data_IF_275604663555
#
_entry.id   IF_275604663555
#
_cell.length_a   1.000
_cell.length_b   1.000
_cell.length_c   1.000
_cell.angle_alpha   90.00
_cell.angle_beta   90.00
_cell.angle_gamma   90.00
#
_symmetry.space_group_name_H-M   'P 1'
#
loop_
_entity.id
_entity.type
_entity.pdbx_description
1 polymer ?
#
# COMPACT_ATOMS: atom_id res chain seq x y z
N UNK A 1 -64.91 -8.29 -24.28
CA UNK A 1 -64.71 -6.81 -23.84
C UNK A 1 -64.16 -6.62 -22.07
N UNK A 2 -65.03 -6.70 -21.73
CA UNK A 2 -64.94 -6.35 -20.23
C UNK A 2 -63.62 -7.28 -19.28
N UNK A 3 -63.23 -8.75 -20.16
CA UNK A 3 -62.14 -8.89 -19.18
C UNK A 3 -60.46 -8.03 -19.85
N UNK A 4 -60.45 -7.64 -21.26
CA UNK A 4 -59.42 -6.87 -21.68
C UNK A 4 -59.61 -5.50 -21.21
N UNK A 5 -60.66 -5.15 -20.96
CA UNK A 5 -60.12 -3.89 -20.41
C UNK A 5 -59.75 -4.08 -18.76
N UNK A 6 -60.03 -4.58 -17.91
CA UNK A 6 -59.72 -5.17 -16.65
C UNK A 6 -57.94 -5.76 -16.94
N UNK A 7 -57.74 -6.32 -17.78
CA UNK A 7 -56.41 -6.38 -17.79
C UNK A 7 -54.99 -4.90 -18.16
N UNK A 8 -55.73 -4.43 -18.71
CA UNK A 8 -55.39 -3.33 -19.38
C UNK A 8 -55.02 -2.14 -18.54
N UNK A 9 -56.23 -2.38 -17.38
CA UNK A 9 -56.10 -1.48 -16.34
C UNK A 9 -55.10 -1.88 -15.16
N UNK A 10 -55.06 -3.37 -15.08
CA UNK A 10 -53.88 -4.12 -14.04
C UNK A 10 -52.77 -3.49 -14.16
N UNK A 11 -52.37 -3.50 -15.75
CA UNK A 11 -51.37 -3.52 -16.39
C UNK A 11 -50.25 -1.69 -16.18
N UNK A 12 -51.57 -0.98 -16.41
CA UNK A 12 -51.65 0.60 -16.10
C UNK A 12 -50.77 0.63 -14.79
N UNK A 13 -51.84 0.57 -14.29
CA UNK A 13 -51.74 0.43 -12.75
C UNK A 13 -50.27 0.04 -11.77
N UNK A 14 -49.55 -1.30 -12.56
CA UNK A 14 -48.64 -1.68 -12.27
C UNK A 14 -47.01 -0.43 -12.70
N UNK A 15 -47.68 -0.44 -13.75
CA UNK A 15 -46.21 0.40 -14.59
C UNK A 15 -46.02 2.16 -13.83
N UNK A 16 -47.74 2.27 -13.31
CA UNK A 16 -47.51 3.55 -12.25
C UNK A 16 -47.02 3.28 -10.94
N UNK A 17 -47.23 2.06 -10.79
CA UNK A 17 -46.87 1.84 -9.47
C UNK A 17 -44.66 1.74 -9.54
N UNK A 18 -44.68 1.28 -10.41
CA UNK A 18 -42.94 0.86 -10.93
C UNK A 18 -42.28 2.41 -11.05
N UNK A 19 -43.22 3.46 -11.82
CA UNK A 19 -42.77 5.05 -11.90
C UNK A 19 -42.59 5.58 -10.46
N UNK A 20 -43.54 5.51 -9.77
CA UNK A 20 -43.66 5.86 -8.37
C UNK A 20 -42.79 5.63 -7.50
N UNK A 21 -42.43 4.33 -7.55
CA UNK A 21 -41.41 3.37 -6.86
C UNK A 21 -40.24 3.89 -7.11
N UNK A 22 -39.92 3.70 -8.69
CA UNK A 22 -38.69 4.27 -8.86
C UNK A 22 -37.79 5.88 -8.92
N UNK A 23 -39.33 6.55 -8.69
CA UNK A 23 -39.17 7.78 -8.39
C UNK A 23 -39.36 8.17 -6.73
N UNK A 24 -40.23 7.93 -6.30
CA UNK A 24 -39.76 7.96 -4.92
C UNK A 24 -38.28 7.23 -4.15
N UNK A 25 -37.62 5.63 -4.85
CA UNK A 25 -36.78 5.55 -4.55
C UNK A 25 -35.42 6.63 -4.82
N UNK A 26 -35.61 7.14 -5.71
CA UNK A 26 -34.57 8.26 -6.36
C UNK A 26 -34.43 9.57 -5.67
N UNK A 27 -35.96 9.94 -5.13
CA UNK A 27 -36.21 11.42 -4.19
C UNK A 27 -35.17 10.69 -2.58
N UNK A 28 -35.56 9.90 -2.17
CA UNK A 28 -35.01 9.14 -1.41
C UNK A 28 -33.79 8.95 -1.19
N UNK A 29 -32.98 8.26 -2.19
CA UNK A 29 -31.67 8.69 -2.42
C UNK A 29 -31.28 9.62 -2.79
N UNK A 30 -31.80 10.89 -3.13
CA UNK A 30 -31.67 12.16 -3.36
C UNK A 30 -31.42 13.07 -2.00
N UNK A 31 -32.41 12.46 -1.15
CA UNK A 31 -32.67 13.05 0.73
C UNK A 31 -31.59 13.72 0.74
N UNK A 32 -31.50 14.95 1.36
CA UNK A 32 -30.15 15.65 1.89
C UNK A 32 -29.72 14.91 3.61
N UNK A 33 -29.55 13.58 3.57
CA UNK A 33 -29.25 12.58 4.59
C UNK A 33 -28.74 11.60 3.90
N UNK A 34 -28.64 11.37 2.74
CA UNK A 34 -27.54 10.11 1.99
C UNK A 34 -26.48 10.71 3.09
N UNK A 35 -26.25 9.82 4.06
CA UNK A 35 -24.75 9.44 5.09
C UNK A 35 -23.71 9.40 3.94
N UNK A 36 -22.68 10.66 3.87
CA UNK A 36 -21.82 11.04 2.63
C UNK A 36 -20.81 9.40 3.19
N UNK A 37 -20.69 8.56 2.94
CA UNK A 37 -20.22 7.29 2.31
C UNK A 37 -18.76 7.56 3.31
N UNK A 38 -18.53 6.93 4.34
CA UNK A 38 -16.66 7.64 4.69
C UNK A 38 -15.45 7.68 4.26
N UNK A 39 -15.58 8.54 3.80
CA UNK A 39 -14.42 8.94 2.99
C UNK A 39 -13.08 7.38 3.26
N UNK A 40 -12.67 7.00 1.93
CA UNK A 40 -11.90 6.04 1.15
C UNK A 40 -10.84 5.95 2.24
N UNK A 41 -9.93 4.99 3.24
CA UNK A 41 -8.94 4.98 3.67
C UNK A 41 -7.92 5.55 2.18
N UNK A 42 -7.01 6.33 2.61
CA UNK A 42 -5.51 6.47 1.93
C UNK A 42 -3.92 5.84 2.41
N UNK A 43 -3.52 5.28 1.19
CA UNK A 43 -2.51 4.97 1.36
C UNK A 43 -1.11 5.36 0.29
N UNK A 44 -0.27 6.04 0.83
CA UNK A 44 1.35 6.03 -0.20
C UNK A 44 1.96 4.74 -0.17
N UNK A 45 2.34 4.19 -1.11
CA UNK A 45 3.18 3.20 -1.01
C UNK A 45 4.48 3.77 -1.62
N UNK A 46 5.42 4.27 -0.86
CA UNK A 46 6.94 4.87 -1.16
C UNK A 46 7.39 3.34 -2.06
N UNK A 47 7.80 3.63 -3.42
CA UNK A 47 8.83 2.35 -3.65
C UNK A 47 10.53 2.79 -3.41
N UNK A 48 11.06 2.10 -2.93
CA UNK A 48 12.33 2.70 -2.58
C UNK A 48 12.85 2.28 -4.21
N UNK A 49 14.06 3.12 -3.88
CA UNK A 49 15.17 3.80 -5.42
C UNK A 49 14.32 3.86 -6.56
N UNK A 50 15.18 3.86 -7.81
CA UNK A 50 14.57 3.89 -9.32
C UNK A 50 15.70 4.61 -9.89
N UNK A 51 15.41 4.36 -11.31
CA UNK A 51 16.12 5.43 -12.11
C UNK A 51 17.27 4.91 -12.23
N UNK A 52 18.56 6.05 -12.00
CA UNK A 52 19.84 5.52 -11.33
C UNK A 52 20.37 5.01 -10.40
N UNK A 53 19.64 5.18 -9.37
CA UNK A 53 19.66 4.54 -7.77
C UNK A 53 19.38 2.92 -7.71
N UNK A 54 19.62 1.63 -8.23
CA UNK A 54 19.81 0.81 -7.97
C UNK A 54 18.99 0.06 -6.81
N UNK A 55 19.50 1.04 -5.98
CA UNK A 55 19.59 0.10 -4.51
C UNK A 55 20.90 -0.73 -4.38
N UNK A 56 20.49 -1.86 -3.00
CA UNK A 56 21.07 -3.24 -3.41
C UNK A 56 21.50 -3.95 -4.51
N UNK A 57 22.55 -4.30 -5.35
CA UNK A 57 22.53 -5.37 -6.33
C UNK A 57 22.33 -6.31 -4.99
N UNK A 58 21.79 -7.27 -5.71
CA UNK A 58 21.25 -8.88 -4.95
C UNK A 58 22.84 -9.84 -5.13
N UNK A 59 23.04 -10.86 -4.26
CA UNK A 59 24.13 -11.66 -4.76
C UNK A 59 24.05 -12.58 -5.83
N UNK A 60 23.02 -12.96 -6.03
CA UNK A 60 22.01 -12.98 -7.27
C UNK A 60 21.92 -11.96 -9.11
N UNK A 61 22.87 -10.90 -8.71
CA UNK A 61 22.50 -9.80 -9.71
C UNK A 61 21.24 -9.35 -9.25
N UNK A 62 20.04 -9.21 -8.78
CA UNK A 62 19.17 -8.33 -8.70
C UNK A 62 19.10 -7.75 -8.17
N UNK A 63 18.03 -6.41 -8.87
CA UNK A 63 18.15 -5.17 -8.40
C UNK A 63 17.21 -4.70 -7.16
N UNK A 64 17.49 -4.00 -6.29
CA UNK A 64 17.02 -3.66 -5.20
C UNK A 64 15.17 -2.87 -5.85
N UNK A 65 15.19 -2.22 -6.79
CA UNK A 65 14.46 -1.08 -7.27
C UNK A 65 13.76 -1.80 -7.95
N UNK A 66 14.10 -2.94 -8.62
CA UNK A 66 13.40 -3.77 -9.57
C UNK A 66 11.94 -4.40 -8.75
N UNK A 67 12.63 -5.41 -7.50
CA UNK A 67 11.99 -5.93 -7.00
C UNK A 67 10.35 -5.20 -6.05
N UNK A 68 11.10 -4.11 -5.14
CA UNK A 68 10.70 -3.16 -4.50
C UNK A 68 9.12 -2.60 -5.93
N UNK A 69 9.32 -2.13 -7.13
CA UNK A 69 8.47 -1.98 -7.74
C UNK A 69 7.45 -3.63 -7.84
N UNK A 70 8.03 -4.28 -8.07
CA UNK A 70 7.04 -5.39 -8.29
C UNK A 70 6.20 -5.95 -7.57
N UNK A 71 6.81 -5.63 -6.38
CA UNK A 71 5.93 -5.88 -4.61
C UNK A 71 4.90 -4.68 -4.71
N UNK A 72 5.24 -4.00 -4.51
CA UNK A 72 5.01 -2.60 -4.53
C UNK A 72 3.89 -2.51 -5.59
N UNK A 73 3.31 -2.78 -6.58
CA UNK A 73 2.40 -2.68 -8.04
C UNK A 73 1.35 -4.03 -6.88
N UNK A 74 1.81 -5.22 -6.75
CA UNK A 74 0.91 -6.45 -6.45
C UNK A 74 0.20 -5.96 -4.88
N UNK A 75 0.98 -5.23 -4.15
CA UNK A 75 0.72 -4.68 -2.76
C UNK A 75 -0.80 -3.76 -3.02
N UNK A 76 -0.34 -2.76 -4.43
CA UNK A 76 -1.33 -1.73 -4.69
C UNK A 76 -2.39 -2.21 -5.11
N UNK A 77 -2.35 -3.42 -6.03
CA UNK A 77 -3.87 -4.13 -6.87
C UNK A 77 -4.80 -4.92 -5.23
N UNK A 78 -4.29 -5.23 -4.41
CA UNK A 78 -4.67 -5.73 -3.00
C UNK A 78 -5.46 -4.74 -2.56
N UNK A 79 -4.53 -3.84 -2.43
CA UNK A 79 -5.31 -2.72 -1.29
C UNK A 79 -6.62 -1.99 -2.25
N UNK A 80 -6.45 -1.82 -3.50
CA UNK A 80 -7.75 -1.46 -4.36
C UNK A 80 -8.64 -2.10 -4.34
N UNK A 81 -8.22 -3.47 -4.52
CA UNK A 81 -9.17 -4.29 -4.42
C UNK A 81 -9.96 -4.55 -3.18
N UNK A 82 -9.20 -3.83 -1.76
CA UNK A 82 -10.24 -3.30 -0.69
C UNK A 82 -10.97 -1.72 -0.47
N UNK A 83 -11.03 -1.30 -1.07
CA UNK A 83 -11.52 0.09 -1.05
C UNK A 83 -10.44 1.17 -1.06
N UNK A 84 -9.46 0.84 -0.92
CA UNK A 84 -8.45 1.41 -0.51
C UNK A 84 -7.68 2.45 -1.64
N UNK A 85 -7.75 3.97 -1.53
CA UNK A 85 -6.94 5.00 -2.03
C UNK A 85 -5.52 5.03 -1.96
N UNK A 86 -4.93 4.13 -3.33
CA UNK A 86 -3.76 4.44 -3.71
C UNK A 86 -2.68 4.87 -4.54
N UNK A 87 -1.74 5.86 -4.05
CA UNK A 87 -0.72 6.64 -4.42
C UNK A 87 0.84 5.75 -4.33
N UNK A 88 1.24 5.58 -5.73
CA UNK A 88 2.68 5.24 -5.62
C UNK A 88 3.82 6.41 -6.05
N UNK A 89 4.95 6.49 -5.41
CA UNK A 89 5.55 7.18 -5.64
C UNK A 89 6.49 6.96 -7.43
N UNK A 90 6.56 5.90 -7.53
CA UNK A 90 6.90 5.94 -8.79
C UNK A 90 5.91 4.63 -9.16
N UNK A 91 5.21 4.75 -10.49
CA UNK A 91 5.03 3.00 -11.17
C UNK A 91 5.80 2.50 -12.65
N UNK A 92 7.18 3.16 -12.89
CA UNK A 92 7.66 3.06 -13.71
C UNK A 92 9.59 3.26 -12.87
N UNK A 93 10.76 2.39 -13.94
CA UNK A 93 12.05 2.76 -13.64
C UNK A 93 12.23 4.61 -13.56
N UNK A 94 11.47 5.17 -12.99
CA UNK A 94 11.83 6.30 -12.90
C UNK A 94 12.55 6.75 -11.31
N UNK A 95 13.31 7.76 -11.26
CA UNK A 95 13.41 8.33 -9.88
C UNK A 95 12.49 9.85 -9.87
N UNK A 96 12.55 10.83 -8.91
CA UNK A 96 11.55 11.42 -8.64
C UNK A 96 12.42 12.58 -8.78
N UNK A 97 13.38 13.07 -9.66
CA UNK A 97 14.38 13.93 -9.77
C UNK A 97 14.30 14.30 -11.38
N UNK A 98 15.15 15.22 -11.79
CA UNK A 98 15.27 15.85 -13.33
C UNK A 98 16.62 15.47 -13.69
N UNK A 99 16.84 15.14 -14.78
CA UNK A 99 18.37 15.25 -15.40
C UNK A 99 19.40 15.97 -15.01
N UNK A 100 19.05 17.62 -14.73
CA UNK A 100 19.69 18.40 -14.98
C UNK A 100 20.04 18.52 -12.93
N UNK A 101 19.08 17.77 -12.09
CA UNK A 101 19.75 17.87 -10.85
C UNK A 101 20.98 17.70 -10.08
N UNK A 102 21.66 18.57 -9.87
CA UNK A 102 23.10 18.20 -9.84
C UNK A 102 23.34 16.82 -8.37
N UNK A 103 22.35 17.00 -7.05
CA UNK A 103 22.47 15.61 -6.39
C UNK A 103 21.24 14.99 -6.86
N UNK A 104 20.87 14.36 -7.56
CA UNK A 104 19.88 13.23 -7.87
C UNK A 104 19.00 12.50 -6.47
N UNK A 105 19.88 11.94 -5.93
CA UNK A 105 19.46 11.46 -4.77
C UNK A 105 18.98 11.94 -3.77
N UNK A 106 19.21 13.31 -3.69
CA UNK A 106 18.34 14.16 -2.59
C UNK A 106 17.69 14.71 -3.16
N UNK A 107 17.28 14.59 -4.38
CA UNK A 107 15.78 15.65 -5.31
C UNK A 107 14.87 14.58 -5.04
N UNK A 108 15.02 13.23 -5.43
CA UNK A 108 14.46 12.35 -5.28
C UNK A 108 13.86 12.22 -3.69
N UNK A 109 14.13 11.74 -3.03
CA UNK A 109 14.17 12.04 -1.63
C UNK A 109 13.14 13.22 -1.04
N UNK A 110 13.25 14.06 -1.16
CA UNK A 110 12.31 15.47 -1.10
C UNK A 110 11.63 15.34 -1.63
N UNK A 111 11.48 14.88 -2.97
CA UNK A 111 10.10 15.29 -3.79
C UNK A 111 9.27 13.80 -3.42
N UNK A 112 9.86 13.14 -2.83
CA UNK A 112 8.94 11.73 -2.49
C UNK A 112 8.13 12.36 -1.11
N UNK A 113 8.87 13.19 -0.10
CA UNK A 113 8.28 13.95 0.35
C UNK A 113 7.23 14.91 0.40
N UNK A 114 7.37 15.28 -1.02
CA UNK A 114 6.56 16.45 -1.02
C UNK A 114 4.82 15.74 -1.98
N UNK A 115 5.42 14.63 -2.45
CA UNK A 115 4.29 14.27 -2.84
C UNK A 115 3.49 13.33 -1.86
N UNK A 116 4.34 12.79 -1.02
CA UNK A 116 3.44 12.31 0.12
C UNK A 116 2.65 13.47 0.85
N UNK A 117 3.19 14.58 1.31
CA UNK A 117 2.53 15.50 2.19
C UNK A 117 1.60 16.07 1.27
N UNK A 118 1.34 16.30 -0.55
CA UNK A 118 0.09 16.78 -1.25
C UNK A 118 -0.77 15.39 -0.93
N UNK A 119 -0.46 13.86 -1.19
CA UNK A 119 -1.31 12.90 -0.96
C UNK A 119 -2.22 13.21 0.63
N UNK A 120 -1.54 13.65 1.29
CA UNK A 120 -2.08 13.82 3.02
C UNK A 120 -2.67 12.41 3.21
N UNK A 121 -2.02 10.72 3.14
CA UNK A 121 -2.20 9.61 3.34
C UNK A 121 -2.73 10.01 4.84
N UNK A 122 -3.19 8.12 5.05
CA UNK A 122 -3.85 7.58 6.23
C UNK A 122 -2.28 7.29 7.49
N UNK A 123 -1.92 6.79 5.73
CA UNK A 123 -0.50 6.10 5.74
C UNK A 123 0.78 6.07 4.89
N UNK A 124 1.72 5.71 5.44
CA UNK A 124 2.84 5.40 4.16
C UNK A 124 3.57 4.51 4.35
N UNK A 125 3.89 3.65 3.03
CA UNK A 125 4.81 2.33 3.43
C UNK A 125 5.72 2.12 2.29
N UNK A 126 7.05 2.47 3.21
CA UNK A 126 8.32 2.29 1.96
C UNK A 126 8.73 1.17 1.86
N UNK A 127 9.06 0.50 0.71
CA UNK A 127 8.86 -1.03 -0.04
C UNK A 127 10.59 -0.96 -0.12
N UNK A 128 11.25 -1.77 0.71
CA UNK A 128 12.48 -1.74 0.69
C UNK A 128 13.18 -3.74 0.65
N UNK A 129 14.58 -3.47 0.58
CA UNK A 129 15.31 -4.78 0.42
C UNK A 129 16.28 -4.63 1.44
N UNK A 130 16.27 -5.20 1.93
CA UNK A 130 17.59 -5.25 3.43
C UNK A 130 19.22 -6.25 2.79
N UNK A 131 20.37 -5.35 3.46
CA UNK A 131 21.59 -6.00 3.04
C UNK A 131 22.27 -5.94 4.02
N UNK A 132 22.96 -6.71 4.59
CA UNK A 132 24.27 -6.98 5.36
C UNK A 132 25.58 -7.72 5.45
N UNK A 133 26.49 -7.33 5.70
CA UNK A 133 27.71 -8.09 5.33
C UNK A 133 28.14 -9.67 5.24
N UNK A 134 27.31 -9.90 6.75
CA UNK A 134 27.18 -11.37 6.64
C UNK A 134 26.14 -11.83 5.87
N UNK A 135 26.45 -12.88 4.99
CA UNK A 135 25.22 -13.52 4.41
C UNK A 135 23.95 -14.68 5.00
N UNK A 136 24.78 -15.22 6.17
CA UNK A 136 23.72 -16.07 6.77
C UNK A 136 22.35 -14.91 7.80
N UNK A 137 22.61 -13.24 7.73
CA UNK A 137 22.17 -12.95 8.18
C UNK A 137 20.62 -12.90 7.34
N UNK A 138 19.35 -13.04 7.91
CA UNK A 138 17.60 -13.01 6.60
C UNK A 138 17.09 -12.24 7.58
N UNK A 139 15.51 -12.10 6.77
CA UNK A 139 14.58 -11.88 7.59
C UNK A 139 13.86 -10.82 7.55
N UNK A 140 12.42 -10.30 7.09
CA UNK A 140 11.57 -9.17 7.03
C UNK A 140 12.01 -8.63 8.09
N UNK A 141 11.94 -7.05 8.59
CA UNK A 141 12.37 -6.14 9.34
C UNK A 141 11.54 -4.81 9.01
N UNK A 142 10.26 -4.44 9.80
CA UNK A 142 10.07 -3.13 9.87
C UNK A 142 10.24 -2.12 10.79
N UNK A 143 10.80 -0.71 10.04
CA UNK A 143 11.36 0.29 10.67
C UNK A 143 10.54 0.97 11.02
N UNK A 144 10.43 2.44 12.15
CA UNK A 144 9.61 3.44 12.08
C UNK A 144 10.23 4.65 13.33
N UNK A 145 9.79 5.53 12.58
CA UNK A 145 10.18 6.95 13.64
C UNK A 145 10.11 6.22 14.88
N UNK A 146 11.11 6.98 15.87
CA UNK A 146 11.15 6.56 17.60
C UNK A 146 10.14 7.43 18.13
N UNK A 147 9.84 8.44 17.96
CA UNK A 147 8.87 9.36 18.39
C UNK A 147 7.02 9.31 17.46
N UNK A 148 7.16 8.43 16.64
CA UNK A 148 6.09 8.42 15.69
C UNK A 148 4.88 6.84 16.79
N UNK A 149 4.04 7.40 17.66
CA UNK A 149 3.45 6.16 18.68
C UNK A 149 2.75 5.65 17.30
N UNK A 150 1.64 6.15 16.25
CA UNK A 150 0.96 5.94 15.12
C UNK A 150 1.95 4.72 14.15
N UNK A 151 3.11 5.30 14.30
CA UNK A 151 3.72 4.79 13.14
C UNK A 151 4.41 3.49 14.05
N UNK A 152 4.90 3.49 15.27
CA UNK A 152 4.76 2.23 15.85
C UNK A 152 4.32 1.21 16.17
N UNK A 153 2.64 1.89 16.40
CA UNK A 153 1.49 0.55 16.06
C UNK A 153 1.90 0.14 14.50
N UNK A 154 1.51 0.82 13.94
CA UNK A 154 1.75 0.05 12.24
C UNK A 154 2.64 -0.51 12.13
N UNK A 155 4.31 -0.60 12.49
CA UNK A 155 5.18 -1.29 12.34
C UNK A 155 4.86 -2.79 13.50
N UNK A 156 4.27 -2.67 14.50
CA UNK A 156 4.35 -3.62 15.11
C UNK A 156 3.12 -4.77 14.60
N UNK A 157 1.91 -4.15 14.10
CA UNK A 157 0.92 -4.95 13.61
C UNK A 157 1.92 -5.61 12.26
N UNK A 158 2.30 -4.76 11.50
CA UNK A 158 2.81 -5.38 10.01
C UNK A 158 4.06 -6.00 10.52
N UNK A 159 4.98 -6.36 11.48
CA UNK A 159 5.77 -7.56 11.79
C UNK A 159 5.19 -7.99 12.39
N UNK A 160 4.20 -8.62 13.27
CA UNK A 160 3.71 -9.55 13.84
C UNK A 160 3.44 -10.44 12.26
N UNK A 161 2.28 -9.64 11.69
CA UNK A 161 1.94 -10.49 9.71
C UNK A 161 3.26 -11.17 9.03
N UNK A 162 4.85 -10.55 9.40
CA UNK A 162 5.57 -11.15 8.80
C UNK A 162 6.34 -12.29 9.74
N UNK A 163 6.00 -12.69 11.40
CA UNK A 163 6.36 -13.39 11.90
C UNK A 163 5.40 -14.58 11.33
N UNK A 164 4.45 -14.58 11.18
CA UNK A 164 3.58 -15.12 10.91
C UNK A 164 3.42 -16.54 9.74
N UNK A 165 3.96 -15.03 8.63
CA UNK A 165 4.04 -15.80 7.36
C UNK A 165 4.95 -16.28 6.99
N UNK A 166 6.56 -15.85 7.74
CA UNK A 166 8.00 -16.31 7.17
C UNK A 166 8.13 -17.37 8.19
N UNK A 167 7.30 -17.34 9.30
CA UNK A 167 7.48 -18.66 10.86
C UNK A 167 8.91 -18.32 11.41
N UNK A 168 9.14 -19.17 12.40
CA UNK A 168 9.90 -19.26 13.02
C UNK A 168 11.73 -18.69 12.33
N UNK A 169 11.77 -18.63 11.14
CA UNK A 169 12.75 -18.30 10.80
C UNK A 169 13.19 -17.29 10.80
N UNK A 170 11.89 -15.83 11.11
CA UNK A 170 12.32 -14.80 11.26
C UNK A 170 12.04 -14.39 12.74
N UNK A 171 13.48 -14.10 13.31
CA UNK A 171 13.68 -13.22 14.52
C UNK A 171 13.59 -11.86 14.76
N UNK A 172 13.36 -11.28 13.43
CA UNK A 172 13.26 -9.69 13.86
C UNK A 172 12.24 -9.16 14.26
N UNK A 173 12.11 -8.15 14.69
CA UNK A 173 11.42 -7.14 15.74
C UNK A 173 11.26 -5.72 15.57
N UNK A 174 10.40 -4.96 15.30
CA UNK A 174 9.76 -4.14 14.64
C UNK A 174 10.93 -2.99 15.09
N UNK A 175 11.82 -1.83 14.79
CA UNK A 175 12.72 -1.60 15.09
C UNK A 175 12.28 0.05 15.32
N UNK A 176 12.94 1.25 15.77
CA UNK A 176 12.89 2.04 15.67
C UNK A 176 14.22 2.79 14.98
N UNK A 177 14.00 3.63 13.86
CA UNK A 177 15.03 4.09 13.09
C UNK A 177 14.93 5.51 13.25
N UNK A 178 16.16 6.55 14.02
CA UNK A 178 15.98 7.70 14.04
C UNK A 178 16.96 8.80 12.48
N UNK A 179 17.43 7.67 11.51
CA UNK A 179 18.09 7.97 10.66
C UNK A 179 17.72 7.74 9.30
N UNK A 180 16.28 7.12 9.20
CA UNK A 180 15.91 7.22 7.44
C UNK A 180 15.31 8.66 6.96
N UNK A 181 15.88 8.91 6.05
CA UNK A 181 14.89 10.46 5.65
C UNK A 181 13.75 10.15 5.44
N UNK A 182 12.83 9.23 4.84
CA UNK A 182 11.60 9.47 5.10
C UNK A 182 10.85 9.34 6.56
N UNK A 183 11.03 9.00 7.39
CA UNK A 183 10.90 8.62 8.70
C UNK A 183 11.02 9.95 9.56
N UNK A 184 12.00 10.63 9.45
CA UNK A 184 11.88 11.93 9.56
C UNK A 184 11.60 13.16 9.33
N UNK A 185 11.17 13.24 7.36
CA UNK A 185 10.36 14.10 7.09
C UNK A 185 8.89 14.02 7.06
N UNK A 186 8.40 12.90 7.00
CA UNK A 186 7.02 12.63 6.70
C UNK A 186 6.27 12.80 8.14
N UNK A 187 5.02 13.20 8.19
CA UNK A 187 4.49 13.67 9.66
C UNK A 187 3.41 12.30 8.98
N UNK A 188 2.94 11.60 8.52
CA UNK A 188 1.97 10.82 8.48
C UNK A 188 2.38 9.23 9.13
N UNK A 189 1.84 8.45 9.73
CA UNK A 189 2.44 7.30 10.11
C UNK A 189 2.70 6.70 9.12
N UNK A 190 4.28 6.49 9.29
CA UNK A 190 5.45 5.43 8.42
C UNK A 190 5.82 4.98 8.41
N UNK A 191 6.22 3.86 7.52
CA UNK A 191 6.91 2.42 7.66
C UNK A 191 7.58 2.28 6.89
N UNK A 192 9.22 1.72 6.99
CA UNK A 192 9.91 1.31 6.11
C UNK A 192 10.07 -0.19 6.53
N UNK A 193 9.21 -0.93 4.75
CA UNK A 193 9.87 -2.79 5.31
C UNK A 193 10.63 -2.89 5.00
N UNK A 194 11.70 -3.34 5.08
CA UNK A 194 12.77 -4.46 5.12
C UNK A 194 12.43 -5.99 4.33
N UNK A 195 12.07 -5.99 3.09
CA UNK A 195 11.30 -7.74 3.00
C UNK A 195 11.70 -8.52 3.19
N UNK A 196 13.52 -8.85 3.20
CA UNK A 196 14.88 -9.57 3.04
C UNK A 196 15.29 -9.06 2.66
N UNK A 197 16.50 -10.28 2.92
CA UNK A 197 18.32 -9.28 2.61
C UNK A 197 18.77 -9.90 1.26
N UNK A 198 19.23 -8.89 0.32
CA UNK A 198 19.73 -8.96 -0.98
C UNK A 198 21.04 -9.80 -0.59
N UNK A 199 21.47 -9.74 0.40
CA UNK A 199 22.95 -10.42 0.60
C UNK A 199 22.90 -12.14 1.01
N UNK A 200 21.34 -12.43 1.51
CA UNK A 200 21.67 -13.94 1.77
C UNK A 200 20.89 -14.57 0.62
N UNK A 201 22.05 -15.49 0.01
CA UNK A 201 21.57 -16.23 -1.36
C UNK A 201 20.19 -16.89 -1.39
N UNK A 202 19.85 -17.17 -0.39
CA UNK A 202 18.21 -18.30 -0.02
C UNK A 202 17.19 -17.12 -0.12
N UNK A 203 17.26 -15.83 0.53
CA UNK A 203 16.07 -14.94 0.42
C UNK A 203 16.16 -14.55 -1.17
N UNK A 204 17.20 -14.10 -1.28
CA UNK A 204 17.90 -13.09 -3.05
C UNK A 204 16.79 -14.31 -4.15
N UNK A 205 17.06 -15.21 -3.59
CA UNK A 205 16.20 -16.25 -4.88
C UNK A 205 14.95 -16.26 -4.98
N UNK A 206 14.39 -16.47 -3.21
CA UNK A 206 13.18 -16.02 -2.85
C UNK A 206 11.91 -14.84 -3.63
N UNK A 207 13.06 -13.88 -3.41
CA UNK A 207 12.54 -12.55 -3.93
C UNK A 207 12.59 -12.47 -5.32
N UNK A 208 12.95 -13.20 -5.54
CA UNK A 208 13.11 -12.93 -7.27
C UNK A 208 11.79 -13.87 -8.20
N UNK A 209 11.29 -14.61 -7.03
CA UNK A 209 10.20 -15.06 -7.55
C UNK A 209 8.77 -14.78 -7.43
N UNK A 210 7.67 -14.61 -8.55
CA UNK A 210 6.82 -13.99 -8.10
C UNK A 210 5.90 -14.57 -7.49
N UNK A 211 5.31 -15.96 -6.70
CA UNK A 211 5.05 -16.41 -6.19
C UNK A 211 5.29 -15.75 -4.28
N UNK A 212 6.57 -15.61 -3.96
CA UNK A 212 7.48 -14.91 -2.68
C UNK A 212 6.61 -13.78 -2.66
N UNK A 213 6.49 -12.73 -4.01
CA UNK A 213 6.71 -11.38 -3.96
C UNK A 213 4.82 -11.44 -3.67
N UNK A 214 4.41 -12.60 -4.07
CA UNK A 214 2.63 -11.99 -3.70
C UNK A 214 1.99 -12.61 -2.41
N UNK A 215 2.99 -13.20 -1.75
CA UNK A 215 3.12 -13.50 -0.61
C UNK A 215 3.24 -12.17 0.40
N UNK A 216 4.60 -11.94 0.00
CA UNK A 216 4.83 -10.57 0.68
C UNK A 216 3.92 -9.49 0.83
N UNK A 217 3.40 -8.98 -0.73
CA UNK A 217 2.17 -8.05 -1.12
C UNK A 217 1.19 -8.43 0.21
N UNK A 218 0.55 -9.94 0.00
CA UNK A 218 -0.45 -10.08 0.93
C UNK A 218 -0.57 -9.79 2.15
N UNK A 219 0.91 -10.27 2.41
CA UNK A 219 1.17 -10.31 4.15
C UNK A 219 1.12 -8.53 4.04
N UNK A 220 1.90 -6.96 3.43
CA UNK A 220 1.87 -6.37 4.17
C UNK A 220 0.06 -5.71 3.59
N UNK A 221 -0.62 -5.96 2.88
CA UNK A 221 -2.07 -5.43 2.94
C UNK A 221 -2.51 -6.22 3.66
N UNK A 222 -2.63 -7.28 4.39
CA UNK A 222 -3.43 -7.86 5.64
C UNK A 222 -2.83 -7.08 6.50
N UNK A 223 -1.88 -6.67 6.95
CA UNK A 223 -1.27 -5.47 8.42
C UNK A 223 -2.03 -4.16 7.84
N UNK A 224 -2.03 -3.98 6.74
CA UNK A 224 -2.16 -2.26 6.65
C UNK A 224 -3.58 -2.23 6.50
N UNK A 225 -4.75 -3.24 6.35
CA UNK A 225 -6.37 -2.84 6.82
C UNK A 225 -6.23 -3.27 7.90
N UNK A 226 -5.44 -4.64 8.95
CA UNK A 226 -5.58 -4.65 10.41
C UNK A 226 -5.52 -2.92 11.08
N UNK A 227 -4.60 -2.59 10.37
CA UNK A 227 -4.51 -0.96 10.88
C UNK A 227 -5.64 -0.20 11.19
N UNK A 228 -5.85 0.05 9.39
CA UNK A 228 -7.12 1.02 8.88
C UNK A 228 -8.26 0.68 9.42
N UNK A 229 -8.90 -0.80 9.99
CA UNK A 229 -9.96 -0.83 10.87
C UNK A 229 -10.19 -1.02 11.97
N UNK A 230 -8.78 -0.78 12.53
CA UNK A 230 -8.22 -0.50 14.20
C UNK A 230 -8.44 1.03 15.18
N UNK A 231 -8.75 1.54 14.02
CA UNK A 231 -8.72 3.06 14.02
C UNK A 231 -9.82 3.60 15.13
#
# INVERSE_FOLDING_TARGET
MKRICAQTALGAMLLALIFLLTRYGTLAASGKNAAAWPARPSVVIDVGHGGNDPGKVGVDGSLEKDLNLQIARRLKAYLESSDVDVVMTREDDRGLYSESDARKKAADMRNRCALIAEAAPDLVISIHQNSYHEEAISGGQIFYYSRSEKGKRLAKILQRRFDYVLGDKNTRKAKANDSYYLLLNVKQPTVVAELGFLTNREEAARLNTPEYQDRLAWTLHMGIMEYLNGR
#
